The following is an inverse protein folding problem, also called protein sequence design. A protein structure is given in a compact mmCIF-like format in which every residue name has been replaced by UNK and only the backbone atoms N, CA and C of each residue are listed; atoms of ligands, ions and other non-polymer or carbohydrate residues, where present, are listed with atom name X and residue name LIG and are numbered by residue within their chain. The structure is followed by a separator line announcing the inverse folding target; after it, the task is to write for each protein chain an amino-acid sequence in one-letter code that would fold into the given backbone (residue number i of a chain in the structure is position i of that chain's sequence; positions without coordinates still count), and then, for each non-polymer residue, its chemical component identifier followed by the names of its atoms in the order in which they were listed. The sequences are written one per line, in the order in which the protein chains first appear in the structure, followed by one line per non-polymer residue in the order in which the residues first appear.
data_IF_650478532461
#
_entry.id   IF_650478532461
#
_cell.length_a   1.000
_cell.length_b   1.000
_cell.length_c   1.000
_cell.angle_alpha   90.00
_cell.angle_beta   90.00
_cell.angle_gamma   90.00
#
_symmetry.space_group_name_H-M   'P 1'
#
loop_
_entity.id
_entity.type
_entity.pdbx_description
1 polymer ?
#
# COMPACT_ATOMS: atom_id res chain seq x y z
N UNK A 1 -22.87 1.82 25.32
CA UNK A 1 -21.88 1.46 24.66
C UNK A 1 -21.52 1.88 23.35
N UNK A 2 -20.72 2.70 23.57
CA UNK A 2 -20.17 3.30 21.94
C UNK A 2 -19.76 2.62 21.21
N UNK A 3 -20.69 2.07 19.88
CA UNK A 3 -19.56 1.39 19.13
C UNK A 3 -18.82 2.66 18.02
N UNK A 4 -17.74 2.70 18.60
CA UNK A 4 -16.53 3.45 17.20
C UNK A 4 -16.76 2.93 16.06
N UNK A 5 -17.81 3.57 15.61
CA UNK A 5 -17.33 3.37 13.55
C UNK A 5 -16.71 4.03 13.05
N UNK A 6 -14.97 3.12 13.20
CA UNK A 6 -14.52 3.45 11.93
C UNK A 6 -15.38 3.51 10.75
N UNK A 7 -16.47 3.97 10.34
CA UNK A 7 -16.97 3.90 8.99
C UNK A 7 -15.70 3.64 8.15
N UNK A 8 -14.99 2.79 7.55
CA UNK A 8 -14.62 2.89 6.13
C UNK A 8 -15.57 3.20 5.35
N UNK A 9 -14.49 4.52 5.01
CA UNK A 9 -15.10 4.79 3.53
C UNK A 9 -15.39 4.10 2.81
N UNK A 10 -16.87 4.31 2.06
CA UNK A 10 -16.74 3.44 0.67
C UNK A 10 -16.64 4.66 -0.09
N UNK A 11 -14.98 5.12 -0.14
CA UNK A 11 -14.32 5.82 -0.91
C UNK A 11 -13.71 4.97 -2.05
N UNK A 12 -14.36 5.71 -3.82
CA UNK A 12 -14.42 5.35 -4.56
C UNK A 12 -12.62 5.21 -4.68
N UNK A 13 -11.89 4.74 -4.16
CA UNK A 13 -10.59 5.01 -4.39
C UNK A 13 -10.35 3.63 -5.41
N UNK A 14 -9.57 3.77 -6.29
CA UNK A 14 -8.57 2.81 -7.59
C UNK A 14 -8.25 1.39 -6.46
N UNK A 15 -9.22 0.23 -7.15
CA UNK A 15 -9.11 -0.92 -6.38
C UNK A 15 -7.65 -1.48 -6.06
N UNK A 16 -6.92 -2.18 -5.12
CA UNK A 16 -5.38 -1.99 -5.33
C UNK A 16 -5.39 -3.37 -6.02
N UNK A 17 -4.30 -3.27 -7.04
CA UNK A 17 -3.72 -4.61 -7.84
C UNK A 17 -3.80 -5.91 -7.09
N UNK A 18 -3.93 -6.87 -7.85
CA UNK A 18 -3.75 -8.36 -7.22
C UNK A 18 -2.36 -8.73 -6.61
N UNK A 19 -1.86 -8.40 -7.81
CA UNK A 19 -0.12 -8.05 -7.45
C UNK A 19 0.57 -7.33 -6.62
N UNK A 20 0.08 -6.18 -5.63
CA UNK A 20 0.15 -5.34 -5.27
C UNK A 20 1.64 -5.43 -4.28
N UNK A 21 1.95 -6.59 -4.00
CA UNK A 21 2.87 -7.34 -2.75
C UNK A 21 4.26 -7.56 -3.84
N UNK A 22 4.33 -7.38 -4.77
CA UNK A 22 5.14 -7.58 -5.96
C UNK A 22 6.04 -6.30 -5.58
N UNK A 23 5.02 -5.17 -5.32
CA UNK A 23 5.62 -4.07 -5.79
C UNK A 23 6.65 -3.48 -4.14
N UNK A 24 6.31 -4.19 -3.10
CA UNK A 24 6.74 -4.15 -2.07
C UNK A 24 8.58 -4.25 -2.09
N UNK A 25 8.93 -5.02 -3.19
CA UNK A 25 10.23 -5.26 -3.47
C UNK A 25 10.79 -3.99 -4.20
N UNK A 26 9.74 -2.76 -4.86
CA UNK A 26 10.47 -1.89 -5.44
C UNK A 26 10.19 -0.51 -4.85
N UNK A 27 9.94 -0.35 -3.65
CA UNK A 27 10.17 0.50 -2.75
C UNK A 27 11.36 1.23 -2.37
N UNK A 28 11.81 2.41 -2.27
CA UNK A 28 12.93 2.50 -1.76
C UNK A 28 12.77 2.72 -0.05
N UNK A 29 13.61 2.38 0.04
CA UNK A 29 13.63 2.31 1.98
C UNK A 29 13.20 3.38 2.97
N UNK A 30 13.38 4.60 2.17
CA UNK A 30 11.92 5.40 3.34
C UNK A 30 10.57 5.27 3.09
N UNK A 31 10.42 5.02 2.26
CA UNK A 31 8.57 4.22 1.50
C UNK A 31 8.86 2.85 1.95
N UNK A 32 9.63 2.13 1.96
CA UNK A 32 9.30 0.65 2.67
C UNK A 32 9.01 0.85 4.45
N UNK A 33 10.05 1.52 5.12
CA UNK A 33 9.83 1.93 6.44
C UNK A 33 8.58 2.73 6.47
N UNK A 34 8.41 3.39 6.02
CA UNK A 34 6.94 4.50 6.33
C UNK A 34 5.70 3.34 6.19
N UNK A 35 5.58 2.03 5.23
CA UNK A 35 5.14 1.06 4.72
C UNK A 35 4.73 0.09 6.34
N UNK A 36 6.15 -0.33 6.61
CA UNK A 36 6.97 -1.16 7.82
C UNK A 36 5.98 -0.78 8.92
N UNK A 37 6.17 0.61 9.39
CA UNK A 37 5.62 1.47 10.66
C UNK A 37 4.34 1.40 10.23
N UNK A 38 3.87 1.79 9.02
CA UNK A 38 2.22 2.04 8.95
C UNK A 38 1.53 0.50 9.72
N UNK A 39 2.30 -0.63 9.13
CA UNK A 39 1.60 -2.34 8.77
C UNK A 39 1.33 -2.81 10.20
N UNK A 40 2.53 -2.23 10.74
CA UNK A 40 3.04 -2.77 12.77
C UNK A 40 1.65 -1.53 13.18
N UNK A 41 1.53 -0.62 12.83
CA UNK A 41 0.75 0.30 14.05
C UNK A 41 -0.65 -0.34 13.74
N UNK A 42 -1.05 -0.51 12.53
CA UNK A 42 -2.43 -0.78 12.30
C UNK A 42 -2.53 -2.80 12.43
N UNK A 43 -1.95 -3.24 12.80
CA UNK A 43 -1.89 -4.78 13.42
C UNK A 43 -1.98 -4.58 14.78
N UNK A 44 -0.91 -4.01 15.87
CA UNK A 44 -0.89 -3.78 17.45
C UNK A 44 -1.77 -3.05 17.89
N UNK A 45 -1.77 -1.72 17.30
CA UNK A 45 -2.50 -0.78 17.81
C UNK A 45 -4.39 -0.67 17.48
N UNK A 46 -4.15 -1.20 15.84
CA UNK A 46 -5.23 -1.57 15.14
C UNK A 46 -5.88 -2.36 15.26
N UNK A 47 -5.45 -3.59 15.87
CA UNK A 47 -6.07 -4.93 16.61
C UNK A 47 -6.15 -6.11 14.96
N UNK A 48 -5.76 -5.37 13.89
CA UNK A 48 -6.16 -6.17 12.85
C UNK A 48 -4.92 -6.78 12.27
N UNK A 49 -5.09 -8.38 11.78
CA UNK A 49 -4.63 -9.15 11.28
C UNK A 49 -3.40 -8.34 10.38
N UNK A 50 -2.40 -9.16 10.72
CA UNK A 50 -0.91 -8.62 9.72
C UNK A 50 -1.54 -8.71 8.59
N UNK A 51 -1.94 -9.98 7.50
CA UNK A 51 -2.18 -9.37 6.41
C UNK A 51 -2.90 -8.33 5.93
N UNK A 52 -4.46 -8.10 6.89
CA UNK A 52 -4.65 -6.90 6.68
C UNK A 52 -4.48 -5.58 6.90
N UNK A 53 -3.51 -5.63 7.97
CA UNK A 53 -2.56 -4.26 8.21
C UNK A 53 -1.46 -4.11 7.27
N UNK A 54 -1.17 -5.12 6.54
CA UNK A 54 -0.35 -5.01 5.44
C UNK A 54 -1.16 -4.06 4.46
N UNK A 55 -1.79 -4.63 3.92
CA UNK A 55 -3.25 -4.23 2.68
C UNK A 55 -2.82 -2.71 3.09
N UNK A 56 -3.93 -2.53 3.90
CA UNK A 56 -4.55 -0.67 4.30
C UNK A 56 -2.86 -0.14 4.80
N UNK A 57 -1.59 -0.69 5.12
CA UNK A 57 -0.40 0.26 4.81
C UNK A 57 0.27 0.25 3.16
N UNK A 58 0.08 -0.39 2.85
CA UNK A 58 0.38 0.01 1.44
C UNK A 58 -1.15 0.63 0.57
N UNK A 59 -2.23 0.62 1.06
CA UNK A 59 -2.77 1.57 0.26
C UNK A 59 -2.50 2.94 1.06
N UNK A 60 -2.01 2.83 1.75
CA UNK A 60 -1.87 4.28 2.90
C UNK A 60 -0.77 5.04 2.32
N UNK A 61 0.05 4.28 2.27
CA UNK A 61 1.67 4.76 2.01
C UNK A 61 1.41 5.12 0.66
N UNK A 62 1.45 3.94 -0.20
CA UNK A 62 1.37 3.81 -1.75
C UNK A 62 0.36 4.25 -2.70
N UNK A 63 -0.73 3.25 -2.44
CA UNK A 63 -1.42 3.72 -3.52
C UNK A 63 -2.79 4.93 -3.89
N UNK A 64 -2.63 5.41 -2.62
CA UNK A 64 -3.17 6.74 -2.46
C UNK A 64 -2.20 7.78 -2.51
N UNK A 65 -0.90 7.55 -2.49
CA UNK A 65 -0.08 8.14 -2.29
C UNK A 65 0.45 8.90 -3.89
N UNK A 66 -0.55 10.01 -4.75
CA UNK A 66 -0.05 10.31 -5.82
C UNK A 66 1.36 10.05 -6.22
N UNK A 67 2.61 11.13 -5.28
CA UNK A 67 4.23 10.69 -5.75
C UNK A 67 4.52 9.40 -5.48
N UNK A 68 4.32 8.68 -4.38
CA UNK A 68 4.89 7.64 -4.03
C UNK A 68 4.21 6.49 -4.91
N UNK A 69 2.80 6.36 -5.61
CA UNK A 69 2.68 5.88 -6.96
C UNK A 69 3.18 6.08 -8.13
N UNK A 70 3.15 7.53 -8.52
CA UNK A 70 3.87 7.57 -10.04
C UNK A 70 5.90 7.47 -9.78
N UNK A 71 6.31 7.06 -8.71
CA UNK A 71 7.33 6.62 -8.88
C UNK A 71 7.55 5.33 -8.88
N UNK A 72 6.07 4.25 -7.98
CA UNK A 72 6.65 3.07 -8.47
C UNK A 72 6.02 2.12 -9.79
N UNK A 73 5.30 3.30 -10.38
CA UNK A 73 4.43 2.82 -11.56
C UNK A 73 5.93 3.10 -12.66
N UNK A 74 6.49 4.25 -12.48
CA UNK A 74 7.66 4.43 -13.74
C UNK A 74 8.67 2.93 -13.05
N UNK A 75 9.05 2.64 -12.19
CA UNK A 75 9.90 1.61 -12.00
C UNK A 75 9.61 0.43 -12.42
N UNK A 76 8.13 -0.26 -12.23
CA UNK A 76 7.64 -0.96 -12.78
C UNK A 76 7.63 -1.16 -14.37
N UNK A 77 6.90 0.19 -15.15
CA UNK A 77 7.38 0.15 -15.88
C UNK A 77 9.06 -0.15 -17.10
N UNK A 78 10.01 0.35 -15.92
CA UNK A 78 11.24 -0.23 -16.43
C UNK A 78 11.55 -1.59 -16.31
N UNK A 79 11.15 -2.29 -15.29
CA UNK A 79 11.02 -3.63 -14.80
C UNK A 79 10.46 -4.57 -15.92
N UNK A 80 10.30 -4.18 -16.46
CA UNK A 80 9.21 -5.00 -18.03
C UNK A 80 10.33 -5.03 -18.78
N UNK A 81 11.25 -6.20 -18.90
CA UNK A 81 11.96 -6.64 -20.45
C UNK A 81 10.44 -6.80 -21.77
N UNK A 82 10.58 -6.37 -22.65
CA UNK A 82 9.55 -6.25 -23.77
C UNK A 82 8.27 -5.31 -23.96
N UNK A 83 8.82 -3.68 -24.27
CA UNK A 83 7.82 -3.36 -24.78
C UNK A 83 8.77 -2.30 -26.33
N UNK A 84 9.50 -3.20 -26.37
CA UNK A 84 10.65 -2.60 -27.64
C UNK A 84 10.95 -3.79 -28.81
N UNK A 85 10.22 -4.28 -30.06
CA UNK A 85 10.55 -4.34 -30.68
C UNK A 85 9.30 -4.68 -31.27
#
# INVERSE_FOLDING_TARGET
MARSALTLHPGGGRPLPTDWRLWLNLLPDDLRDAYEERAALIEYDGGEKRRTAERRAFECVVWRNEAARGFIEACCAQARPGAGA
#
